data_IF_761455380845
#
_entry.id   IF_761455380845
#
_cell.length_a   1.000
_cell.length_b   1.000
_cell.length_c   1.000
_cell.angle_alpha   90.00
_cell.angle_beta   90.00
_cell.angle_gamma   90.00
#
_symmetry.space_group_name_H-M   'P 1'
#
loop_
_entity.id
_entity.type
_entity.pdbx_description
1 polymer ?
#
# COMPACT_ATOMS: atom_id res chain seq x y z
N UNK A 1 18.60 -1.29 -39.93
CA UNK A 1 17.44 -0.83 -39.42
C UNK A 1 17.83 -0.60 -37.73
N UNK A 2 18.61 0.93 -37.45
CA UNK A 2 18.80 1.25 -36.62
C UNK A 2 18.72 1.09 -35.83
N UNK A 3 18.71 0.40 -34.63
CA UNK A 3 18.97 0.72 -32.96
C UNK A 3 18.12 1.52 -32.38
N UNK A 4 16.68 2.19 -32.16
CA UNK A 4 16.24 2.69 -31.12
C UNK A 4 16.31 2.06 -30.08
N UNK A 5 17.18 2.06 -29.38
CA UNK A 5 16.86 1.84 -27.82
C UNK A 5 16.82 3.41 -27.42
N UNK A 6 15.51 3.51 -27.56
CA UNK A 6 14.98 5.18 -26.59
C UNK A 6 15.61 4.65 -25.14
N UNK A 7 17.31 5.43 -25.16
CA UNK A 7 17.75 5.51 -24.05
C UNK A 7 16.51 6.05 -23.12
N UNK A 8 16.04 5.20 -22.20
CA UNK A 8 14.92 5.59 -20.90
C UNK A 8 16.39 7.01 -20.06
N UNK A 9 16.02 8.21 -20.11
CA UNK A 9 16.36 9.21 -19.55
C UNK A 9 16.92 8.52 -18.13
N UNK A 10 17.97 8.93 -17.57
CA UNK A 10 18.25 8.70 -16.29
C UNK A 10 17.28 9.37 -15.54
N UNK A 11 16.44 8.06 -14.53
CA UNK A 11 15.82 8.85 -13.30
C UNK A 11 16.49 9.78 -12.60
N UNK A 12 16.36 10.86 -12.72
CA UNK A 12 16.64 12.08 -12.20
C UNK A 12 16.51 11.65 -10.55
N UNK A 13 17.47 11.95 -9.88
CA UNK A 13 17.06 11.48 -8.19
C UNK A 13 16.26 12.92 -7.73
N UNK A 14 15.24 12.79 -7.23
CA UNK A 14 14.33 14.09 -6.72
C UNK A 14 15.44 14.96 -6.12
N UNK A 15 14.89 16.43 -6.27
CA UNK A 15 16.28 17.08 -5.59
C UNK A 15 16.30 17.55 -4.84
N UNK A 16 15.77 16.93 -4.15
CA UNK A 16 15.08 17.60 -2.41
C UNK A 16 14.33 16.40 -1.99
N UNK A 17 15.43 15.32 -1.39
CA UNK A 17 14.86 14.28 0.19
C UNK A 17 14.92 14.90 1.13
N UNK A 18 13.54 14.94 1.46
CA UNK A 18 13.82 15.22 2.98
C UNK A 18 14.00 15.21 4.00
N UNK A 19 14.84 16.11 4.67
CA UNK A 19 15.83 15.13 6.16
C UNK A 19 15.20 14.88 7.37
N UNK A 20 13.55 14.84 7.36
CA UNK A 20 12.47 13.69 8.30
C UNK A 20 11.97 13.78 7.38
N UNK A 21 11.43 12.29 7.43
CA UNK A 21 10.44 11.42 6.83
C UNK A 21 9.22 11.68 8.03
N UNK A 22 7.58 11.62 7.14
CA UNK A 22 6.65 11.88 7.70
C UNK A 22 6.41 10.49 8.76
N UNK A 23 5.88 11.29 9.99
CA UNK A 23 5.44 9.78 10.72
C UNK A 23 4.67 9.06 10.32
N UNK A 24 4.86 7.66 10.32
CA UNK A 24 4.21 6.41 9.75
C UNK A 24 2.88 6.59 11.07
N UNK A 25 1.55 6.29 10.55
CA UNK A 25 0.24 6.40 11.26
C UNK A 25 0.48 4.34 11.62
N UNK A 26 0.72 3.64 10.41
CA UNK A 26 0.34 2.27 10.73
C UNK A 26 2.29 1.40 10.49
N UNK A 27 1.97 0.57 11.52
CA UNK A 27 3.32 -0.02 11.25
C UNK A 27 3.44 -1.57 11.04
N UNK A 28 4.64 -2.25 10.26
CA UNK A 28 4.64 -3.46 9.94
C UNK A 28 3.55 -4.30 10.66
N UNK A 29 3.29 -5.33 10.34
CA UNK A 29 2.30 -6.83 10.47
C UNK A 29 0.93 -5.85 10.71
N UNK A 30 0.43 -4.58 11.04
CA UNK A 30 -0.63 -4.04 11.61
C UNK A 30 -1.80 -4.93 10.71
N UNK A 31 -3.15 -4.69 10.78
CA UNK A 31 -3.97 -5.23 10.41
C UNK A 31 -4.68 -3.63 9.43
N UNK A 32 -4.88 -3.96 8.93
CA UNK A 32 -5.46 -2.52 7.82
C UNK A 32 -6.90 -2.84 6.89
N UNK A 33 -7.62 -2.14 6.61
CA UNK A 33 -8.62 -2.07 5.61
C UNK A 33 -9.22 -0.83 5.02
N UNK A 34 -9.20 -1.10 3.74
CA UNK A 34 -9.39 0.36 2.61
C UNK A 34 -10.96 0.65 3.26
N UNK A 35 -11.19 1.82 3.26
CA UNK A 35 -12.58 1.88 4.05
C UNK A 35 -13.28 2.76 2.97
N UNK A 36 -12.55 3.61 1.99
CA UNK A 36 -13.29 4.38 1.11
C UNK A 36 -14.16 3.43 0.29
N UNK A 37 -14.41 1.99 0.14
CA UNK A 37 -15.26 1.60 -0.55
C UNK A 37 -16.18 0.23 0.43
N UNK A 38 -17.46 0.13 -0.19
CA UNK A 38 -18.58 -0.90 0.72
C UNK A 38 -17.58 -2.02 0.56
N UNK A 39 -17.34 -3.19 1.38
CA UNK A 39 -16.68 -4.26 1.63
C UNK A 39 -15.06 -3.91 0.59
N UNK A 40 -14.18 -2.97 1.04
CA UNK A 40 -13.07 -2.87 0.93
C UNK A 40 -11.99 -3.87 1.45
N UNK A 41 -10.93 -4.00 0.64
CA UNK A 41 -9.67 -5.23 1.14
C UNK A 41 -9.01 -5.04 2.45
N UNK A 42 -8.68 -5.65 2.67
CA UNK A 42 -7.62 -5.64 4.10
C UNK A 42 -6.66 -6.70 4.10
N UNK A 43 -6.14 -6.29 4.51
CA UNK A 43 -4.85 -7.13 5.00
C UNK A 43 -3.99 -6.63 6.11
N UNK A 44 -2.53 -7.30 5.90
CA UNK A 44 -1.70 -6.73 7.12
C UNK A 44 -0.30 -5.85 6.05
N UNK A 45 -0.13 -4.65 7.29
CA UNK A 45 0.88 -4.22 6.26
C UNK A 45 2.42 -4.19 6.47
N UNK A 46 2.73 -5.03 5.31
CA UNK A 46 4.27 -5.39 4.75
C UNK A 46 5.29 -4.73 4.33
N UNK A 47 5.12 -3.11 4.38
CA UNK A 47 6.08 -2.37 3.44
C UNK A 47 5.85 -1.03 3.50
N UNK A 48 6.73 0.36 3.72
CA UNK A 48 6.53 1.37 4.07
C UNK A 48 7.69 2.05 3.05
N UNK A 49 6.93 3.02 2.49
CA UNK A 49 8.09 4.02 1.48
C UNK A 49 7.45 5.14 1.24
N UNK A 50 8.61 6.31 1.15
CA UNK A 50 8.24 7.27 1.09
C UNK A 50 8.67 7.18 -1.11
N UNK A 51 7.62 8.00 -1.35
CA UNK A 51 7.54 8.25 -3.06
C UNK A 51 7.40 9.71 -3.29
N UNK A 52 8.28 9.74 -4.63
CA UNK A 52 7.98 11.48 -4.82
C UNK A 52 8.21 11.43 -6.63
N UNK A 53 7.49 11.06 -7.58
CA UNK A 53 7.33 11.10 -9.14
C UNK A 53 6.07 11.38 -9.65
N UNK A 54 6.19 11.24 -10.82
CA UNK A 54 6.24 12.34 -11.72
C UNK A 54 4.77 12.37 -12.63
N UNK A 55 3.60 11.19 -12.88
CA UNK A 55 2.95 11.25 -13.58
C UNK A 55 1.62 11.06 -13.08
N UNK A 56 1.73 11.14 -11.31
CA UNK A 56 0.81 11.28 -10.60
C UNK A 56 1.20 12.10 -9.05
N UNK A 57 0.46 13.04 -9.16
CA UNK A 57 1.04 13.30 -7.75
C UNK A 57 0.52 12.51 -6.79
N UNK A 58 1.26 11.73 -6.14
CA UNK A 58 1.31 10.65 -4.64
C UNK A 58 2.77 10.82 -4.56
N UNK A 59 2.56 12.61 -3.96
CA UNK A 59 3.93 12.47 -2.82
C UNK A 59 3.62 11.84 -1.60
N UNK A 60 4.00 11.15 -0.57
CA UNK A 60 3.97 10.69 0.51
C UNK A 60 4.05 9.50 1.21
N UNK A 61 3.72 9.46 2.20
CA UNK A 61 4.09 7.51 2.63
C UNK A 61 2.69 6.43 1.55
N UNK A 62 3.58 6.05 1.51
CA UNK A 62 2.61 4.31 0.70
C UNK A 62 2.96 3.03 1.38
N UNK A 63 1.77 2.56 1.47
CA UNK A 63 1.44 1.38 2.69
C UNK A 63 1.27 0.02 1.78
N UNK A 64 2.75 -0.68 1.93
CA UNK A 64 2.27 -2.06 1.03
C UNK A 64 1.66 -3.01 2.20
N UNK A 65 0.25 -3.34 1.18
CA UNK A 65 -0.20 -4.23 2.14
C UNK A 65 -0.76 -5.66 0.96
N UNK A 66 -0.46 -6.63 2.41
CA UNK A 66 -0.42 -8.05 1.72
C UNK A 66 -2.23 -8.26 1.89
N UNK A 67 -2.76 -8.34 1.16
CA UNK A 67 -4.42 -8.70 1.14
C UNK A 67 -4.45 -10.19 2.10
N UNK A 68 -5.39 -10.40 3.05
CA UNK A 68 -5.55 -11.42 3.53
C UNK A 68 -6.42 -12.29 2.41
N UNK A 69 -6.44 -13.80 2.44
CA UNK A 69 -7.24 -14.97 1.60
C UNK A 69 -8.52 -14.29 1.35
N UNK A 70 -9.36 -13.96 2.17
CA UNK A 70 -10.62 -13.67 1.99
C UNK A 70 -11.14 -12.11 1.84
N UNK A 71 -10.13 -11.07 1.57
CA UNK A 71 -10.20 -9.49 1.13
C UNK A 71 -10.70 -10.33 -0.60
N UNK A 72 -11.92 -8.84 -0.97
CA UNK A 72 -12.83 -9.59 -1.79
C UNK A 72 -11.51 -9.40 -3.49
N UNK A 73 -10.39 -8.55 -3.39
CA UNK A 73 -9.51 -8.30 -4.12
C UNK A 73 -8.18 -9.59 -4.11
N UNK A 74 -8.54 -10.05 -3.41
CA UNK A 74 -7.44 -11.46 -3.31
C UNK A 74 -6.84 -11.98 -4.90
N UNK A 75 -8.28 -12.80 -4.96
CA UNK A 75 -7.77 -13.93 -6.26
C UNK A 75 -6.71 -13.03 -7.52
N UNK A 76 -7.15 -11.45 -7.69
CA UNK A 76 -6.48 -10.85 -8.79
C UNK A 76 -5.51 -10.24 -8.25
N UNK A 77 -5.01 -9.49 -7.06
CA UNK A 77 -4.12 -9.08 -6.17
C UNK A 77 -3.59 -9.45 -5.04
N UNK A 78 -2.63 -9.75 -4.52
CA UNK A 78 -2.00 -10.04 -3.66
C UNK A 78 -1.51 -9.44 -2.90
N UNK A 79 -1.07 -8.04 -3.18
CA UNK A 79 -0.32 -7.19 -2.68
C UNK A 79 -1.16 -5.48 -3.25
N UNK A 80 -1.48 -4.58 -2.81
CA UNK A 80 -1.51 -3.28 -2.81
C UNK A 80 -0.28 -2.03 -2.23
N UNK A 81 -0.73 -1.21 -2.90
CA UNK A 81 -0.19 -0.04 -2.31
C UNK A 81 -1.52 0.72 -1.84
N UNK A 82 -1.36 1.18 -0.86
CA UNK A 82 -2.04 2.37 0.09
C UNK A 82 -1.86 3.67 0.60
N UNK A 83 -2.57 4.64 0.01
CA UNK A 83 -2.58 6.23 1.02
C UNK A 83 -2.87 5.74 2.45
N UNK A 84 -2.03 6.66 3.25
CA UNK A 84 -2.19 7.05 4.49
C UNK A 84 -3.89 6.80 4.89
N UNK A 85 -4.48 8.16 3.67
CA UNK A 85 -6.02 8.74 3.81
C UNK A 85 -7.28 7.66 3.54
N UNK A 86 -6.76 6.08 2.45
CA UNK A 86 -7.39 5.43 2.39
C UNK A 86 -7.60 4.45 2.96
N UNK A 87 -7.08 3.68 4.09
CA UNK A 87 -7.29 2.80 4.94
C UNK A 87 -7.41 3.54 6.52
N UNK A 88 -7.71 2.15 7.26
CA UNK A 88 -7.69 2.69 8.62
C UNK A 88 -7.50 1.08 9.49
N UNK A 89 -7.69 1.40 11.06
CA UNK A 89 -7.08 -0.04 11.18
C UNK A 89 -8.36 -1.08 11.18
N UNK A 90 -8.26 -2.23 10.89
CA UNK A 90 -8.72 -3.48 11.32
C UNK A 90 -9.12 -3.76 12.89
N UNK A 91 -10.68 -3.41 13.16
CA UNK A 91 -10.85 -4.22 14.28
C UNK A 91 -10.74 -5.25 14.56
N UNK A 92 -10.22 -5.69 16.18
CA UNK A 92 -10.24 -6.80 16.08
C UNK A 92 -11.25 -7.78 16.65
N UNK A 93 -12.16 -7.30 16.42
CA UNK A 93 -13.61 -8.18 16.24
C UNK A 93 -14.02 -8.55 15.11
N UNK A 94 -13.21 -7.66 14.16
CA UNK A 94 -13.41 -8.33 12.71
C UNK A 94 -12.25 -9.60 12.50
N UNK A 95 -11.38 -8.92 12.92
CA UNK A 95 -10.04 -10.43 13.08
C UNK A 95 -10.76 -11.84 13.78
N UNK A 96 -11.47 -11.56 14.78
CA UNK A 96 -12.12 -12.59 15.68
C UNK A 96 -13.20 -13.35 14.68
N UNK A 97 -13.81 -12.45 13.74
CA UNK A 97 -14.80 -13.45 12.89
C UNK A 97 -14.03 -14.29 11.95
N UNK A 98 -12.74 -13.37 11.53
CA UNK A 98 -12.15 -14.08 10.30
C UNK A 98 -11.58 -15.58 10.96
N UNK A 99 -10.67 -15.37 12.31
CA UNK A 99 -10.55 -16.67 12.72
C UNK A 99 -11.53 -17.55 13.46
N UNK A 100 -12.62 -17.52 14.08
CA UNK A 100 -13.81 -17.98 14.17
C UNK A 100 -14.02 -19.41 13.04
N UNK A 101 -14.25 -18.67 11.95
CA UNK A 101 -14.91 -20.01 11.31
C UNK A 101 -14.19 -21.16 10.91
N UNK A 102 -13.22 -21.74 11.83
CA UNK A 102 -12.50 -22.76 11.44
C UNK A 102 -13.20 -23.64 12.46
N UNK A 103 -14.17 -24.31 12.25
CA UNK A 103 -15.23 -25.24 13.03
C UNK A 103 -15.73 -26.16 11.82
#
# INVERSE_FOLDING_TARGET
MRDILRQIPPVGLPEVIPSELPRQRFHLGEWVRWFQVPNGDFGRVIGVMYTQQASCIATGLHYLVLLDERSPSREICICDFAFEEDIEPLDNSFLERLQGNHV
#
